data_IF_947387056420
#
_entry.id   IF_947387056420
#
_cell.length_a   1.000
_cell.length_b   1.000
_cell.length_c   1.000
_cell.angle_alpha   90.00
_cell.angle_beta   90.00
_cell.angle_gamma   90.00
#
_symmetry.space_group_name_H-M   'P 1'
#
loop_
_entity.id
_entity.type
_entity.pdbx_description
1 polymer ?
#
# COMPACT_ATOMS: atom_id res chain seq x y z
N UNK A 1 -6.21 2.89 59.35
CA UNK A 1 -5.72 1.51 58.45
C UNK A 1 -5.67 1.97 56.79
N UNK A 2 -5.21 1.62 56.37
CA UNK A 2 -4.89 2.21 55.30
C UNK A 2 -5.40 1.79 53.97
N UNK A 3 -6.59 1.53 53.61
CA UNK A 3 -7.22 0.92 52.33
C UNK A 3 -6.24 1.27 51.11
N UNK A 4 -5.66 -0.25 50.95
CA UNK A 4 -5.22 -0.70 49.90
C UNK A 4 -5.64 -0.49 48.44
N UNK A 5 -6.02 0.52 47.44
CA UNK A 5 -6.70 0.45 46.40
C UNK A 5 -5.99 -0.95 45.54
N UNK A 6 -6.66 -1.86 45.41
CA UNK A 6 -6.32 -3.09 44.98
C UNK A 6 -6.91 -2.50 43.79
N UNK A 7 -6.37 -1.65 42.61
CA UNK A 7 -6.37 -1.69 41.46
C UNK A 7 -6.68 -3.16 40.43
N UNK A 8 -7.90 -3.93 40.49
CA UNK A 8 -6.95 -5.05 39.21
C UNK A 8 -6.79 -4.37 38.39
N UNK A 9 -5.47 -3.69 37.91
CA UNK A 9 -5.58 -3.70 36.79
C UNK A 9 -5.43 -5.09 35.75
N UNK A 10 -6.42 -5.33 34.92
CA UNK A 10 -6.36 -6.66 34.37
C UNK A 10 -4.94 -6.27 33.49
N UNK A 11 -4.15 -7.28 33.20
CA UNK A 11 -2.63 -7.40 32.91
C UNK A 11 -2.69 -8.50 31.88
N UNK A 12 -1.88 -8.05 30.66
CA UNK A 12 -1.93 -8.89 29.66
C UNK A 12 -0.19 -9.20 29.33
N UNK A 13 0.19 -10.08 28.44
CA UNK A 13 1.64 -10.48 28.57
C UNK A 13 1.88 -10.17 26.83
N UNK A 14 2.77 -9.51 26.55
CA UNK A 14 2.88 -9.14 24.79
C UNK A 14 3.90 -10.40 24.62
N UNK A 15 3.11 -11.20 23.80
CA UNK A 15 3.70 -12.04 22.78
C UNK A 15 5.20 -11.96 22.18
N UNK A 16 5.78 -10.60 21.85
CA UNK A 16 6.92 -9.90 21.55
C UNK A 16 7.72 -9.37 22.18
N UNK A 17 7.66 -8.48 23.37
CA UNK A 17 8.68 -8.39 23.96
C UNK A 17 8.60 -9.11 25.63
N UNK A 18 7.53 -9.93 25.54
CA UNK A 18 7.36 -10.86 27.00
C UNK A 18 7.18 -9.61 27.97
N UNK A 19 6.50 -8.16 28.19
CA UNK A 19 6.55 -7.56 29.08
C UNK A 19 5.33 -7.68 29.71
N UNK A 20 4.75 -8.10 30.81
CA UNK A 20 3.08 -8.08 31.18
C UNK A 20 3.17 -6.85 31.53
N UNK A 21 1.92 -6.17 30.72
CA UNK A 21 1.29 -4.91 30.33
C UNK A 21 0.21 -4.50 30.77
N UNK A 22 -0.25 -3.23 31.31
CA UNK A 22 -1.90 -2.76 31.15
C UNK A 22 -2.73 -3.13 30.48
N UNK A 23 -3.89 -3.61 30.10
CA UNK A 23 -4.83 -3.88 29.12
C UNK A 23 -4.74 -2.99 28.05
N UNK A 24 -4.94 -1.68 28.78
CA UNK A 24 -5.06 0.03 27.79
C UNK A 24 -3.83 -0.04 26.66
N UNK A 25 -2.17 -0.90 26.83
CA UNK A 25 -1.11 -0.81 26.00
C UNK A 25 -1.90 -1.80 25.58
N UNK A 26 -2.64 -2.59 24.53
CA UNK A 26 -3.37 -3.48 23.87
C UNK A 26 -4.41 -3.01 22.90
N UNK A 27 -4.22 -3.52 21.89
CA UNK A 27 -5.56 -2.97 21.09
C UNK A 27 -6.74 -4.57 21.70
N UNK A 28 -8.23 -3.83 21.58
CA UNK A 28 -9.42 -4.55 21.64
C UNK A 28 -9.91 -5.07 20.54
N UNK A 29 -10.33 -6.43 20.39
CA UNK A 29 -10.61 -7.01 19.20
C UNK A 29 -12.35 -6.73 18.95
N UNK A 30 -12.65 -5.94 17.84
CA UNK A 30 -13.81 -5.70 18.07
C UNK A 30 -15.08 -7.59 18.18
N UNK A 31 -14.08 -8.51 17.39
CA UNK A 31 -15.18 -9.34 16.99
C UNK A 31 -15.17 -10.58 18.15
N UNK A 32 -13.73 -10.79 18.83
CA UNK A 32 -13.66 -11.78 20.06
C UNK A 32 -13.38 -11.35 21.87
N UNK A 33 -13.33 -9.54 21.67
CA UNK A 33 -13.27 -8.75 22.80
C UNK A 33 -12.12 -9.47 23.39
N UNK A 34 -11.08 -9.83 22.89
CA UNK A 34 -9.88 -10.42 23.26
C UNK A 34 -8.58 -9.19 23.27
N UNK A 35 -8.16 -9.02 24.11
CA UNK A 35 -6.97 -8.10 24.00
C UNK A 35 -5.62 -8.62 22.70
N UNK A 36 -5.14 -8.05 21.58
CA UNK A 36 -4.52 -8.54 21.16
C UNK A 36 -3.19 -9.09 21.32
N UNK A 37 -2.49 -10.47 20.78
CA UNK A 37 -1.49 -10.94 21.16
C UNK A 37 -0.21 -9.94 21.49
N UNK A 38 -0.28 -8.68 20.94
CA UNK A 38 0.88 -7.67 20.64
C UNK A 38 0.58 -6.25 21.44
N UNK A 39 1.68 -6.03 22.34
CA UNK A 39 0.94 -4.52 22.73
C UNK A 39 1.61 -3.42 21.68
N UNK A 40 0.78 -2.17 21.76
CA UNK A 40 0.38 -1.15 20.36
C UNK A 40 2.14 -0.46 20.52
N UNK A 41 2.88 -0.63 21.19
CA UNK A 41 4.63 -0.20 20.91
C UNK A 41 5.19 -1.42 19.84
N UNK A 42 4.92 -2.83 20.68
CA UNK A 42 5.44 -3.74 19.44
C UNK A 42 4.87 -3.91 17.95
N UNK A 43 3.49 -3.31 17.58
CA UNK A 43 3.13 -2.93 16.29
C UNK A 43 3.94 -1.69 15.74
N UNK A 44 3.76 -0.66 16.58
CA UNK A 44 4.29 0.60 16.22
C UNK A 44 5.39 0.01 15.45
N UNK A 45 6.47 -0.21 16.41
CA UNK A 45 8.20 -0.76 15.78
C UNK A 45 7.73 -2.24 14.88
N UNK A 46 6.83 -2.74 14.43
CA UNK A 46 6.93 -3.61 13.38
C UNK A 46 6.82 -3.01 12.24
N UNK A 47 5.62 -1.79 12.49
CA UNK A 47 5.35 -1.11 11.43
C UNK A 47 5.92 0.00 11.17
N UNK A 48 7.03 0.38 11.88
CA UNK A 48 8.24 0.96 10.78
C UNK A 48 9.33 0.35 10.33
N UNK A 49 9.69 -1.23 11.24
CA UNK A 49 10.73 -1.83 10.45
C UNK A 49 9.89 -1.96 9.08
N UNK A 50 8.78 -1.99 8.75
CA UNK A 50 8.11 -3.16 7.75
C UNK A 50 8.55 -1.70 6.70
N UNK A 51 8.17 -0.70 7.56
CA UNK A 51 8.42 0.92 6.33
C UNK A 51 9.72 1.36 5.65
N UNK A 52 10.76 0.88 6.95
CA UNK A 52 11.99 0.84 6.60
C UNK A 52 12.50 -0.52 5.69
N UNK A 53 12.01 -1.23 5.77
CA UNK A 53 12.54 -2.23 4.94
C UNK A 53 12.04 -2.25 3.43
N UNK A 54 11.20 -1.81 3.09
CA UNK A 54 10.11 -1.58 2.10
C UNK A 54 10.68 -0.27 1.26
N UNK A 55 11.29 1.51 2.09
CA UNK A 55 11.80 1.76 1.63
C UNK A 55 13.60 1.25 1.11
N UNK A 56 13.82 0.27 1.92
CA UNK A 56 15.29 -0.11 1.60
C UNK A 56 15.47 -0.91 0.52
N UNK A 57 14.29 -2.07 -0.09
CA UNK A 57 14.29 -2.55 -0.90
C UNK A 57 13.83 -1.94 -2.54
N UNK A 58 13.42 -0.35 -2.56
CA UNK A 58 13.59 0.22 -3.19
C UNK A 58 14.79 1.24 -3.97
N UNK A 59 15.82 0.37 -3.83
CA UNK A 59 16.60 0.73 -4.45
C UNK A 59 16.22 0.92 -5.83
N UNK A 60 16.67 2.28 -6.73
CA UNK A 60 15.90 2.86 -7.72
C UNK A 60 16.30 2.10 -8.94
N UNK A 61 16.70 0.92 -9.07
CA UNK A 61 16.91 0.24 -10.47
C UNK A 61 15.86 -1.25 -10.27
N UNK A 62 15.58 -1.33 -8.96
CA UNK A 62 14.95 -3.22 -8.57
C UNK A 62 12.79 -2.44 -9.24
N UNK A 63 13.10 -1.07 -8.81
CA UNK A 63 11.66 -0.73 -8.92
C UNK A 63 10.66 -0.33 -10.32
N UNK A 64 11.65 0.06 -11.16
CA UNK A 64 11.15 0.44 -12.21
C UNK A 64 10.28 -0.76 -13.23
N UNK A 65 8.83 -0.95 -12.80
CA UNK A 65 8.19 -2.18 -13.66
C UNK A 65 8.27 -1.96 -15.17
N UNK A 66 8.49 -0.69 -15.46
CA UNK A 66 8.53 -0.04 -17.22
C UNK A 66 9.83 0.14 -17.49
N UNK A 67 10.56 -0.01 -18.90
CA UNK A 67 12.05 0.69 -19.19
C UNK A 67 11.17 2.22 -19.46
N UNK A 68 12.49 2.63 -19.25
CA UNK A 68 12.84 4.51 -19.44
C UNK A 68 13.29 3.88 -21.03
N UNK A 69 12.54 4.57 -22.39
CA UNK A 69 12.62 4.41 -23.62
C UNK A 69 13.78 5.07 -23.72
N UNK A 70 14.20 6.02 -23.22
CA UNK A 70 14.95 7.27 -23.59
C UNK A 70 16.29 6.67 -22.72
N UNK A 71 16.66 6.21 -22.05
CA UNK A 71 17.56 5.35 -21.02
C UNK A 71 18.17 4.25 -22.11
N UNK A 72 17.45 3.91 -23.02
CA UNK A 72 17.81 2.56 -23.23
C UNK A 72 19.21 2.76 -24.78
N UNK A 73 20.52 2.08 -24.51
CA UNK A 73 21.80 2.23 -24.87
C UNK A 73 21.42 1.93 -26.76
N UNK A 74 21.07 0.19 -27.08
CA UNK A 74 20.68 0.02 -28.34
C UNK A 74 19.48 0.85 -28.87
N UNK A 75 20.03 1.42 -29.90
CA UNK A 75 19.37 1.95 -30.76
C UNK A 75 18.03 1.46 -31.70
N UNK A 76 18.26 -0.34 -31.71
CA UNK A 76 17.53 -0.58 -32.27
C UNK A 76 16.26 -1.12 -31.46
N UNK A 77 16.47 -1.40 -30.48
CA UNK A 77 15.51 -1.53 -29.37
C UNK A 77 14.88 -0.76 -28.54
N UNK A 78 15.14 0.57 -28.96
CA UNK A 78 14.62 2.08 -28.36
C UNK A 78 13.69 2.52 -29.74
N UNK A 79 14.42 2.58 -30.77
CA UNK A 79 13.29 2.70 -31.74
C UNK A 79 12.33 2.00 -31.86
N UNK A 80 11.96 0.77 -31.59
CA UNK A 80 11.20 -0.14 -31.71
C UNK A 80 10.01 -0.11 -30.48
N UNK A 81 10.79 0.33 -29.15
CA UNK A 81 9.55 0.55 -28.10
C UNK A 81 9.06 2.10 -28.93
N UNK A 82 9.71 2.87 -29.16
CA UNK A 82 9.47 4.56 -29.57
C UNK A 82 8.22 4.26 -30.54
N UNK A 83 8.26 3.31 -31.59
CA UNK A 83 7.21 2.93 -32.98
C UNK A 83 6.01 2.19 -32.02
N UNK A 84 6.14 1.40 -30.93
CA UNK A 84 5.00 0.88 -30.52
C UNK A 84 4.47 1.85 -29.68
N UNK A 85 4.96 3.16 -28.80
CA UNK A 85 4.25 3.58 -28.12
C UNK A 85 3.51 4.58 -28.75
N UNK A 86 4.04 4.68 -30.26
CA UNK A 86 3.31 6.00 -30.90
C UNK A 86 1.74 5.08 -31.58
N UNK A 87 2.05 3.90 -31.96
CA UNK A 87 1.02 3.14 -32.61
C UNK A 87 -0.39 2.80 -31.30
N UNK A 88 0.27 2.70 -30.02
CA UNK A 88 -0.63 2.20 -28.98
C UNK A 88 -1.64 3.66 -28.87
N UNK A 89 -0.23 5.07 -28.71
CA UNK A 89 -1.28 5.91 -29.02
C UNK A 89 -2.30 6.77 -29.50
N UNK A 90 -1.79 5.35 -31.07
CA UNK A 90 -3.06 6.41 -32.45
C UNK A 90 -4.15 5.41 -31.75
N UNK A 91 -3.60 3.81 -31.81
CA UNK A 91 -5.22 3.05 -31.47
C UNK A 91 -6.28 4.04 -30.60
N UNK A 92 -5.24 4.27 -29.19
CA UNK A 92 -6.21 4.75 -28.06
C UNK A 92 -6.94 6.19 -28.02
N UNK A 93 -6.29 7.10 -29.48
CA UNK A 93 -7.08 8.09 -30.26
C UNK A 93 -8.32 7.81 -30.94
N UNK A 94 -8.23 6.63 -31.67
CA UNK A 94 -9.08 6.28 -32.38
C UNK A 94 -10.13 5.39 -31.94
N UNK A 95 -9.50 4.67 -31.35
CA UNK A 95 -10.69 3.96 -29.68
C UNK A 95 -11.56 5.02 -29.64
N UNK A 96 -10.69 6.26 -29.07
CA UNK A 96 -11.34 7.14 -28.47
C UNK A 96 -12.92 7.92 -28.98
N UNK A 97 -11.97 8.26 -30.06
CA UNK A 97 -12.85 9.27 -31.41
C UNK A 97 -14.11 8.54 -31.67
N UNK A 98 -13.99 6.97 -32.02
CA UNK A 98 -15.21 6.01 -32.23
C UNK A 98 -16.49 5.76 -30.89
N UNK A 99 -15.77 6.33 -29.37
CA UNK A 99 -16.88 6.13 -28.62
C UNK A 99 -17.59 7.41 -28.93
N UNK A 100 -16.82 8.46 -28.92
CA UNK A 100 -17.55 9.80 -28.70
C UNK A 100 -18.30 9.81 -29.65
N UNK A 101 -17.99 9.72 -30.94
CA UNK A 101 -19.28 9.55 -32.29
C UNK A 101 -20.46 8.81 -31.67
N UNK A 102 -19.92 7.28 -31.33
CA UNK A 102 -21.25 6.33 -30.81
C UNK A 102 -21.83 7.38 -29.79
N UNK A 103 -21.27 8.14 -29.02
CA UNK A 103 -22.25 8.56 -27.45
C UNK A 103 -22.81 9.69 -28.08
N UNK A 104 -22.28 10.48 -29.45
CA UNK A 104 -23.23 11.63 -30.52
C UNK A 104 -24.25 11.19 -30.91
N UNK A 105 -24.38 9.74 -31.46
CA UNK A 105 -25.63 9.59 -31.97
C UNK A 105 -26.82 9.16 -30.81
N UNK A 106 -26.66 9.97 -29.72
CA UNK A 106 -28.49 9.78 -28.51
C UNK A 106 -28.34 11.48 -28.20
N UNK A 107 -28.02 11.97 -29.18
CA UNK A 107 -28.38 13.36 -28.54
C UNK A 107 -28.83 14.20 -29.77
N UNK A 108 -30.08 13.69 -30.48
CA UNK A 108 -31.11 14.67 -31.51
C UNK A 108 -32.53 13.98 -31.35
N UNK A 109 -33.02 14.22 -29.94
CA UNK A 109 -34.62 14.61 -29.64
C UNK A 109 -34.47 15.79 -28.41
N UNK A 110 -34.83 16.28 -28.21
CA UNK A 110 -35.79 17.08 -27.03
C UNK A 110 -35.95 18.70 -27.57
#
# INVERSE_FOLDING_TARGET
MNVMKQTITTTHICGRCKCELPLEEFYINKKSQRPDNYCKECRKETSRTQRKNSKASNSVEETRKYPVITEIQDRESRMKLIMHALEVVRESIARKRRKRCRGEYFNTEN
#
